data_IF_376240312284
#
_entry.id   IF_376240312284
#
_cell.length_a   1.000
_cell.length_b   1.000
_cell.length_c   1.000
_cell.angle_alpha   90.00
_cell.angle_beta   90.00
_cell.angle_gamma   90.00
#
_symmetry.space_group_name_H-M   'P 1'
#
loop_
_entity.id
_entity.type
_entity.pdbx_description
1 polymer ?
#
# COMPACT_ATOMS: atom_id res chain seq x y z
N UNK A 1 21.54 27.90 -1.22
CA UNK A 1 21.06 27.43 -0.24
C UNK A 1 20.88 26.09 -0.03
N UNK A 2 21.82 25.57 0.56
CA UNK A 2 21.53 23.82 0.15
C UNK A 2 20.67 22.74 0.76
N UNK A 3 19.22 22.82 -0.47
CA UNK A 3 18.56 21.90 -0.12
C UNK A 3 18.37 20.50 0.24
N UNK A 4 19.47 20.08 0.31
CA UNK A 4 19.58 18.77 1.55
C UNK A 4 20.61 18.88 2.40
N UNK A 5 20.59 18.42 3.51
CA UNK A 5 21.02 17.58 4.50
C UNK A 5 22.38 17.31 4.59
N UNK A 6 23.35 17.39 5.35
CA UNK A 6 24.74 16.96 5.16
C UNK A 6 25.02 15.31 5.50
N UNK A 7 23.71 14.85 5.86
CA UNK A 7 22.84 13.07 6.03
C UNK A 7 22.44 12.66 4.81
N UNK A 8 22.34 13.54 3.51
CA UNK A 8 21.42 13.22 2.17
C UNK A 8 22.11 12.35 1.83
N UNK A 9 21.43 11.21 1.37
CA UNK A 9 22.58 9.79 0.68
C UNK A 9 22.91 10.43 -0.46
N UNK A 10 24.30 9.65 -0.54
CA UNK A 10 25.21 10.13 -1.86
C UNK A 10 25.85 8.87 -1.88
N UNK A 11 25.75 8.02 -3.55
CA UNK A 11 26.59 7.01 -3.88
C UNK A 11 28.00 7.52 -3.80
N UNK A 12 28.44 8.75 -4.50
CA UNK A 12 29.84 9.42 -4.15
C UNK A 12 30.60 9.13 -3.13
N UNK A 13 30.04 9.05 -2.03
CA UNK A 13 30.68 8.99 -0.65
C UNK A 13 31.52 7.97 -0.17
N UNK A 14 32.88 8.28 -0.02
CA UNK A 14 33.54 7.21 0.43
C UNK A 14 33.71 6.83 2.10
N UNK A 15 33.34 7.38 3.17
CA UNK A 15 33.06 7.70 4.03
C UNK A 15 33.07 5.51 5.04
N UNK A 16 33.88 5.29 5.69
CA UNK A 16 33.73 4.34 5.79
C UNK A 16 32.35 4.19 6.57
N UNK A 17 32.23 2.56 6.28
CA UNK A 17 31.23 2.15 7.19
C UNK A 17 31.28 0.60 8.18
N UNK A 18 30.96 0.95 9.10
CA UNK A 18 31.23 -0.84 9.95
C UNK A 18 30.70 -2.10 9.01
N UNK A 19 31.23 -2.82 9.67
CA UNK A 19 30.98 -4.21 9.41
C UNK A 19 29.29 -4.43 9.69
N UNK A 20 28.71 -5.58 9.11
CA UNK A 20 27.37 -5.79 9.63
C UNK A 20 27.31 -6.53 11.46
N UNK A 21 26.31 -6.10 11.99
CA UNK A 21 26.64 -6.92 13.27
C UNK A 21 26.43 -8.55 12.94
N UNK A 22 27.05 -9.40 13.79
CA UNK A 22 26.93 -10.90 13.42
C UNK A 22 25.27 -11.52 13.84
N UNK A 23 24.72 -10.73 14.74
CA UNK A 23 23.13 -11.39 14.58
C UNK A 23 22.20 -10.75 14.14
N UNK A 24 22.03 -9.26 13.43
CA UNK A 24 21.57 -9.18 11.99
C UNK A 24 21.19 -10.10 11.09
N UNK A 25 22.27 -11.28 10.97
CA UNK A 25 21.94 -12.05 9.71
C UNK A 25 21.36 -13.27 9.51
N UNK A 26 20.99 -13.57 10.99
CA UNK A 26 20.32 -15.11 11.33
C UNK A 26 19.42 -15.51 10.74
N UNK A 27 18.64 -14.29 9.88
CA UNK A 27 17.42 -14.55 9.10
C UNK A 27 17.57 -14.44 7.54
N UNK A 28 18.67 -13.89 7.20
CA UNK A 28 19.02 -13.37 5.91
C UNK A 28 19.27 -14.63 4.44
N UNK A 29 19.52 -15.85 5.34
CA UNK A 29 19.55 -17.08 4.25
C UNK A 29 18.57 -17.77 4.03
N UNK A 30 17.28 -17.10 3.58
CA UNK A 30 16.09 -18.02 2.68
C UNK A 30 16.92 -18.44 1.55
N UNK A 31 17.00 -19.50 1.19
CA UNK A 31 16.62 -20.81 -0.13
C UNK A 31 16.81 -19.99 -1.33
N UNK A 32 16.07 -18.84 -1.63
CA UNK A 32 15.73 -17.99 -2.48
C UNK A 32 16.00 -16.40 -2.56
N UNK A 33 16.94 -16.19 -1.32
CA UNK A 33 16.86 -14.83 -1.11
C UNK A 33 18.31 -14.50 -1.90
N UNK A 34 18.10 -13.27 -2.64
CA UNK A 34 19.62 -12.97 -3.51
C UNK A 34 19.62 -11.28 -2.49
N UNK A 35 20.83 -10.89 -2.57
CA UNK A 35 21.62 -10.13 -1.87
C UNK A 35 21.74 -9.08 -3.68
N UNK A 36 20.92 -7.87 -3.33
CA UNK A 36 21.09 -6.71 -4.63
C UNK A 36 22.56 -5.93 -4.92
N UNK A 37 22.82 -5.08 -5.25
CA UNK A 37 23.42 -4.33 -5.22
C UNK A 37 23.27 -3.22 -4.70
N UNK A 38 24.22 -1.94 -4.32
CA UNK A 38 23.74 -1.13 -3.89
C UNK A 38 24.60 0.15 -4.05
N UNK A 39 24.08 1.36 -4.76
CA UNK A 39 24.93 2.62 -5.22
C UNK A 39 25.60 2.55 -6.66
N UNK A 40 24.36 1.56 -7.69
CA UNK A 40 24.75 1.38 -9.07
C UNK A 40 23.57 1.30 -9.50
N UNK A 41 23.27 2.18 -10.45
CA UNK A 41 22.01 2.65 -11.48
C UNK A 41 21.91 1.90 -12.78
N UNK A 42 21.26 1.57 -13.23
CA UNK A 42 21.07 1.17 -14.24
C UNK A 42 19.87 2.03 -14.82
N UNK A 43 19.65 3.15 -14.33
CA UNK A 43 18.58 3.74 -14.79
C UNK A 43 17.61 3.50 -16.00
N UNK A 44 16.91 2.70 -15.30
CA UNK A 44 15.78 1.66 -15.77
C UNK A 44 14.32 2.23 -14.75
N UNK A 45 13.44 2.55 -15.38
CA UNK A 45 12.58 2.62 -14.23
C UNK A 45 11.06 1.40 -14.33
N UNK A 46 10.90 0.88 -13.44
CA UNK A 46 9.72 0.14 -13.58
C UNK A 46 8.43 -0.32 -14.34
N UNK A 47 8.24 -0.51 -15.60
CA UNK A 47 6.92 -0.54 -16.29
C UNK A 47 5.87 -0.83 -15.61
N UNK A 48 5.94 -1.77 -14.53
CA UNK A 48 4.80 -2.36 -13.91
C UNK A 48 4.32 -0.76 -12.82
N UNK A 49 5.38 -0.30 -11.92
CA UNK A 49 5.23 1.09 -11.28
C UNK A 49 4.38 2.43 -11.92
N UNK A 50 4.81 2.50 -13.10
CA UNK A 50 4.56 3.38 -14.32
C UNK A 50 2.97 3.49 -14.21
N UNK A 51 2.92 2.06 -14.76
CA UNK A 51 1.59 1.44 -15.18
C UNK A 51 0.33 1.51 -14.48
N UNK A 52 0.85 1.22 -13.03
CA UNK A 52 -0.04 1.49 -11.55
C UNK A 52 -0.24 3.34 -11.50
N UNK A 53 0.72 3.64 -11.37
CA UNK A 53 0.42 5.57 -11.38
C UNK A 53 -0.36 6.15 -12.50
N UNK A 54 -0.39 5.63 -13.96
CA UNK A 54 -1.02 6.05 -14.31
C UNK A 54 -2.26 5.56 -14.62
N UNK A 55 -2.33 4.59 -13.92
CA UNK A 55 -3.82 3.64 -13.95
C UNK A 55 -4.55 4.12 -12.19
N UNK A 56 -4.17 5.03 -11.89
CA UNK A 56 -4.26 5.75 -10.56
C UNK A 56 -5.27 6.57 -10.61
N UNK A 57 -6.35 6.64 -9.69
CA UNK A 57 -7.63 7.81 -9.99
C UNK A 57 -6.99 8.73 -9.23
N UNK A 58 -6.26 8.55 -8.51
CA UNK A 58 -5.28 9.77 -7.31
C UNK A 58 -4.61 10.43 -8.42
N UNK A 59 -3.23 10.19 -9.22
CA UNK A 59 -2.87 10.57 -10.34
C UNK A 59 -3.95 11.61 -11.52
N UNK A 60 -5.00 11.38 -11.73
CA UNK A 60 -6.39 12.27 -12.55
C UNK A 60 -6.86 12.97 -11.36
N UNK A 61 -7.03 12.87 -9.96
CA UNK A 61 -6.84 14.33 -9.22
C UNK A 61 -6.31 14.86 -8.51
N UNK A 62 -4.74 14.23 -8.57
CA UNK A 62 -3.65 15.19 -8.90
C UNK A 62 -3.31 16.28 -10.09
N UNK A 63 -3.66 16.08 -11.05
CA UNK A 63 -3.36 16.57 -12.66
C UNK A 63 -4.68 17.94 -12.33
N UNK A 64 -6.15 17.37 -11.66
CA UNK A 64 -7.17 17.80 -11.89
C UNK A 64 -6.94 19.31 -10.81
N UNK A 65 -6.54 18.88 -9.54
CA UNK A 65 -6.17 20.05 -8.58
C UNK A 65 -4.70 20.71 -8.65
N UNK A 66 -3.95 20.56 -9.34
CA UNK A 66 -2.70 21.42 -10.61
C UNK A 66 -3.55 22.17 -10.87
N UNK A 67 -4.34 21.94 -11.95
CA UNK A 67 -5.19 23.17 -12.86
C UNK A 67 -6.39 24.33 -12.31
N UNK A 68 -6.44 23.53 -11.01
CA UNK A 68 -7.43 24.01 -10.30
C UNK A 68 -6.52 25.18 -9.23
N UNK A 69 -5.14 25.01 -9.33
CA UNK A 69 -4.22 25.95 -8.52
C UNK A 69 -4.56 25.44 -6.55
N UNK A 70 -4.81 24.12 -6.57
CA UNK A 70 -4.64 23.44 -4.84
C UNK A 70 -3.55 23.00 -4.63
N UNK A 71 -3.22 23.00 -3.32
CA UNK A 71 -1.76 22.60 -2.64
C UNK A 71 -2.45 20.65 -2.21
N UNK A 72 -1.03 20.12 -3.54
CA UNK A 72 -1.14 18.70 -3.66
C UNK A 72 -0.79 17.95 -2.10
N UNK A 73 -1.47 17.36 -1.71
CA UNK A 73 -0.55 16.36 -0.72
C UNK A 73 -0.27 15.14 -1.57
N UNK A 74 0.85 15.14 -1.97
CA UNK A 74 1.11 13.65 -3.19
C UNK A 74 2.03 12.85 -1.87
N UNK A 75 1.97 11.06 -2.47
CA UNK A 75 2.74 10.41 -1.89
C UNK A 75 4.28 10.63 -1.71
N UNK A 76 4.59 10.59 -2.95
CA UNK A 76 6.16 10.75 -3.64
C UNK A 76 6.02 12.23 -4.32
N UNK A 77 7.38 13.24 -3.51
CA UNK A 77 7.27 14.38 -4.27
C UNK A 77 9.14 14.69 -4.10
N UNK A 78 9.78 15.53 -4.52
CA UNK A 78 10.95 15.74 -4.58
C UNK A 78 11.94 15.59 -3.29
N UNK A 79 11.17 15.65 -2.26
CA UNK A 79 11.68 15.59 -0.51
C UNK A 79 11.49 14.15 0.19
N UNK A 80 10.25 13.38 0.04
CA UNK A 80 9.60 12.76 0.91
C UNK A 80 9.06 11.01 -0.34
N UNK A 81 9.23 9.81 -0.03
CA UNK A 81 8.49 9.03 -0.69
C UNK A 81 7.63 8.18 0.06
N UNK A 82 6.52 8.49 1.00
CA UNK A 82 5.82 7.88 2.09
C UNK A 82 5.09 6.67 1.47
N UNK A 83 5.20 5.78 2.68
CA UNK A 83 4.84 4.59 2.44
C UNK A 83 3.24 4.56 2.55
N UNK A 84 2.75 3.42 1.89
CA UNK A 84 1.45 3.24 2.04
C UNK A 84 0.77 3.20 3.64
N UNK A 85 -0.10 4.01 4.33
CA UNK A 85 -0.76 3.85 5.36
C UNK A 85 -1.62 2.07 5.41
N UNK A 86 -0.80 1.25 5.81
CA UNK A 86 -1.52 0.05 6.23
C UNK A 86 -2.08 -0.51 7.36
N UNK A 87 -3.07 0.43 7.75
CA UNK A 87 -4.15 0.41 8.48
C UNK A 87 -4.87 -0.96 8.27
N UNK A 88 -5.43 -1.75 9.00
CA UNK A 88 -6.19 -3.01 9.08
C UNK A 88 -7.13 -2.43 9.12
N UNK A 89 -7.77 -1.52 10.00
CA UNK A 89 -8.97 -1.08 10.35
C UNK A 89 -9.66 -0.76 9.54
N UNK A 90 -9.67 0.22 8.40
CA UNK A 90 -10.47 0.27 7.51
C UNK A 90 -11.43 -1.13 6.66
N UNK A 91 -10.13 -1.73 6.52
CA UNK A 91 -10.29 -3.43 5.80
C UNK A 91 -11.44 -4.08 7.15
N UNK A 92 -11.07 -3.99 8.26
CA UNK A 92 -11.78 -4.68 9.41
C UNK A 92 -13.59 -3.72 9.33
N UNK A 93 -13.38 -3.02 9.51
CA UNK A 93 -14.26 -1.86 9.44
C UNK A 93 -15.52 -1.91 7.95
N UNK A 94 -14.96 -1.94 7.02
CA UNK A 94 -15.63 -2.60 5.49
C UNK A 94 -16.26 -4.04 5.85
N UNK A 95 -15.06 -5.20 6.01
CA UNK A 95 -15.44 -6.88 6.74
C UNK A 95 -16.85 -6.34 7.32
N UNK A 96 -16.48 -5.60 8.38
CA UNK A 96 -17.68 -5.56 9.43
C UNK A 96 -19.44 -5.46 9.02
N UNK A 97 -18.88 -3.67 7.98
CA UNK A 97 -19.92 -3.44 7.30
C UNK A 97 -20.70 -4.83 6.44
N UNK A 98 -19.43 -5.55 6.08
CA UNK A 98 -20.16 -6.35 4.73
C UNK A 98 -21.12 -7.52 5.91
N UNK A 99 -20.56 -8.26 6.93
CA UNK A 99 -21.17 -8.59 7.52
C UNK A 99 -22.04 -8.48 8.08
N UNK A 100 -22.51 -7.13 8.81
CA UNK A 100 -24.11 -6.76 8.87
C UNK A 100 -25.28 -6.44 7.41
N UNK A 101 -24.55 -6.16 6.49
CA UNK A 101 -25.52 -7.00 5.48
C UNK A 101 -26.12 -8.48 5.38
N UNK A 102 -24.94 -9.34 5.56
CA UNK A 102 -25.00 -10.68 5.63
C UNK A 102 -26.12 -11.09 6.63
N UNK A 103 -25.89 -10.46 7.57
CA UNK A 103 -26.62 -10.47 9.22
C UNK A 103 -28.05 -10.24 8.79
N UNK A 104 -28.66 -9.42 7.98
CA UNK A 104 -29.74 -8.72 7.54
C UNK A 104 -30.93 -9.75 7.03
N UNK A 105 -29.95 -10.48 6.09
CA UNK A 105 -30.51 -12.04 5.23
C UNK A 105 -31.03 -13.77 6.54
N UNK A 106 -29.94 -13.16 7.64
CA UNK A 106 -30.19 -14.81 8.50
C UNK A 106 -31.91 -14.70 8.87
N UNK A 107 -32.33 -13.45 9.29
CA UNK A 107 -33.64 -13.28 10.01
C UNK A 107 -34.26 -13.57 8.96
N UNK A 108 -34.70 -12.96 7.75
CA UNK A 108 -34.84 -13.17 6.53
C UNK A 108 -35.45 -14.14 5.90
N UNK A 109 -34.20 -15.25 5.84
CA UNK A 109 -34.54 -16.39 5.43
C UNK A 109 -35.07 -17.51 6.45
N UNK A 110 -34.91 -17.62 7.77
CA UNK A 110 -35.45 -18.21 8.80
C UNK A 110 -36.93 -17.92 8.42
N UNK A 111 -37.37 -16.66 8.89
CA UNK A 111 -38.33 -16.28 8.30
C UNK A 111 -39.32 -17.13 7.16
N UNK A 112 -38.51 -16.96 6.10
CA UNK A 112 -39.35 -17.51 4.86
C UNK A 112 -38.91 -18.95 4.88
N UNK A 113 -38.39 -19.49 5.63
CA UNK A 113 -38.10 -21.08 5.57
C UNK A 113 -38.85 -21.69 6.81
N UNK A 114 -39.22 -20.95 7.67
CA UNK A 114 -39.84 -21.53 8.86
C UNK A 114 -41.08 -21.86 8.46
N UNK A 115 -42.39 -21.56 7.98
CA UNK A 115 -43.47 -22.26 7.63
C UNK A 115 -43.67 -23.14 6.61
N UNK A 116 -42.55 -23.15 5.56
CA UNK A 116 -42.64 -23.99 4.89
C UNK A 116 -42.44 -25.21 5.41
N UNK A 117 -42.05 -25.32 6.41
CA UNK A 117 -41.59 -26.48 7.46
C UNK A 117 -42.34 -26.96 8.42
N UNK A 118 -43.46 -25.78 8.45
CA UNK A 118 -44.79 -26.10 9.67
C UNK A 118 -46.12 -26.19 9.18
N UNK A 119 -46.69 -25.82 7.84
CA UNK A 119 -47.69 -26.17 6.80
C UNK A 119 -47.52 -26.98 6.01
N UNK A 120 -47.11 -28.52 5.76
CA UNK A 120 -46.71 -29.33 4.54
C UNK A 120 -48.45 -29.19 4.21
N UNK A 121 -48.72 -28.83 3.69
CA UNK A 121 -50.04 -29.05 2.34
C UNK A 121 -49.81 -28.53 1.12
N UNK A 122 -49.30 -29.50 0.32
CA UNK A 122 -48.84 -29.70 -0.89
C UNK A 122 -48.99 -28.81 -2.15
N UNK A 123 -49.80 -27.85 -1.61
CA UNK A 123 -50.94 -27.13 -2.59
C UNK A 123 -50.33 -25.68 -3.18
N UNK A 124 -49.71 -25.07 -1.77
CA UNK A 124 -49.04 -23.67 -1.72
C UNK A 124 -47.27 -23.49 -1.96
N UNK A 125 -46.75 -24.84 -2.38
CA UNK A 125 -45.62 -24.47 -2.35
C UNK A 125 -44.59 -23.98 -3.53
N UNK A 126 -45.41 -23.75 -4.75
CA UNK A 126 -44.96 -23.75 -5.98
C UNK A 126 -44.90 -21.59 -5.71
N UNK A 127 -46.00 -20.92 -5.56
CA UNK A 127 -46.16 -19.84 -5.35
C UNK A 127 -45.49 -19.29 -4.63
N UNK A 128 -44.62 -19.95 -3.25
CA UNK A 128 -43.91 -19.19 -2.11
C UNK A 128 -42.44 -19.51 -2.33
N UNK A 129 -42.25 -20.62 -3.20
CA UNK A 129 -40.93 -21.09 -4.01
C UNK A 129 -40.79 -19.89 -4.95
N UNK A 130 -41.96 -19.43 -5.82
CA UNK A 130 -41.35 -18.67 -6.92
C UNK A 130 -41.03 -17.43 -6.20
N UNK A 131 -41.73 -16.80 -4.92
CA UNK A 131 -41.73 -15.82 -4.39
C UNK A 131 -40.39 -15.36 -3.38
N UNK A 132 -39.95 -16.52 -3.05
CA UNK A 132 -38.66 -16.96 -2.41
C UNK A 132 -37.40 -16.62 -3.42
N UNK A 133 -37.53 -17.25 -4.61
CA UNK A 133 -36.41 -17.33 -5.70
C UNK A 133 -36.58 -15.61 -6.52
N UNK A 134 -37.56 -15.28 -6.09
CA UNK A 134 -37.65 -13.81 -6.85
C UNK A 134 -36.80 -12.54 -6.01
N UNK A 135 -37.41 -13.06 -4.33
CA UNK A 135 -36.94 -12.07 -3.16
C UNK A 135 -35.09 -12.34 -3.73
N UNK A 136 -34.44 -13.56 -3.46
CA UNK A 136 -33.29 -14.09 -3.18
C UNK A 136 -32.50 -13.62 -4.91
N UNK A 137 -33.69 -13.44 -5.97
CA UNK A 137 -32.75 -13.32 -7.01
C UNK A 137 -32.55 -11.42 -6.74
N UNK A 138 -33.37 -10.86 -6.69
CA UNK A 138 -33.38 -9.48 -6.24
C UNK A 138 -32.62 -8.78 -5.33
N UNK A 139 -32.78 -9.70 -4.28
CA UNK A 139 -31.45 -9.13 -3.44
C UNK A 139 -29.72 -9.79 -3.80
N UNK A 140 -29.55 -10.97 -4.32
CA UNK A 140 -28.24 -10.94 -4.59
C UNK A 140 -28.09 -9.84 -5.29
N UNK A 141 -28.61 -9.54 -6.51
CA UNK A 141 -28.48 -8.60 -7.72
C UNK A 141 -28.50 -7.48 -6.98
N UNK A 142 -29.02 -6.60 -5.52
CA UNK A 142 -28.75 -5.68 -5.39
C UNK A 142 -27.58 -5.52 -4.11
N UNK A 143 -27.07 -6.67 -3.91
CA UNK A 143 -25.93 -6.84 -2.67
C UNK A 143 -24.88 -6.97 -3.92
N UNK A 144 -24.65 -7.54 -5.33
CA UNK A 144 -23.58 -7.65 -5.63
C UNK A 144 -23.23 -6.45 -6.85
N UNK A 145 -24.28 -5.45 -7.00
CA UNK A 145 -24.45 -4.05 -7.44
C UNK A 145 -23.65 -3.16 -6.40
N UNK A 146 -24.58 -3.39 -5.07
CA UNK A 146 -23.63 -2.70 -4.02
C UNK A 146 -21.96 -3.01 -3.63
N UNK A 147 -21.85 -4.37 -3.91
CA UNK A 147 -20.29 -4.51 -3.70
C UNK A 147 -19.27 -4.12 -5.11
N UNK A 148 -19.88 -4.05 -6.07
CA UNK A 148 -19.53 -3.66 -7.32
C UNK A 148 -19.48 -2.38 -7.55
N UNK A 149 -20.37 -1.18 -6.96
CA UNK A 149 -20.44 -0.13 -6.98
C UNK A 149 -20.01 0.54 -5.74
N UNK A 150 -18.95 0.30 -5.32
CA UNK A 150 -18.97 1.11 -3.84
C UNK A 150 -18.30 2.35 -3.43
N UNK A 151 -17.93 2.84 -4.92
CA UNK A 151 -17.32 4.08 -5.08
C UNK A 151 -18.45 4.86 -5.17
N UNK A 152 -19.73 4.62 -5.59
CA UNK A 152 -20.87 6.01 -5.94
C UNK A 152 -21.37 5.98 -4.51
N UNK A 153 -21.58 6.71 -3.09
CA UNK A 153 -21.76 6.64 -2.17
C UNK A 153 -23.53 6.99 -1.90
N UNK A 154 -24.01 7.41 -3.36
CA UNK A 154 -25.54 7.91 -3.53
C UNK A 154 -25.99 6.62 -4.31
N UNK A 155 -25.31 5.93 -4.93
CA UNK A 155 -26.51 4.94 -5.75
C UNK A 155 -26.42 3.49 -4.09
N UNK A 156 -25.63 3.59 -3.36
CA UNK A 156 -25.47 2.89 -2.33
C UNK A 156 -26.90 2.95 -1.39
N UNK A 157 -27.03 4.30 -1.48
CA UNK A 157 -28.48 4.93 -0.40
C UNK A 157 -29.44 4.68 -1.04
N UNK A 158 -29.40 4.52 -2.67
CA UNK A 158 -30.64 4.30 -3.46
C UNK A 158 -30.89 2.87 -3.60
N UNK A 159 -29.87 2.38 -3.20
CA UNK A 159 -30.13 0.29 -3.22
C UNK A 159 -30.52 -0.04 -2.10
N UNK A 160 -29.93 0.44 -0.63
CA UNK A 160 -30.67 0.34 0.39
C UNK A 160 -31.95 0.65 0.55
N UNK A 161 -32.31 1.96 -0.05
CA UNK A 161 -33.91 2.66 0.45
C UNK A 161 -34.52 1.46 -0.45
N UNK A 162 -34.65 1.24 -1.55
CA UNK A 162 -35.27 0.19 -2.63
C UNK A 162 -35.66 -0.87 -2.16
N UNK A 163 -34.35 -1.78 -1.38
CA UNK A 163 -34.58 -2.96 -0.81
C UNK A 163 -35.35 -2.71 0.56
N UNK A 164 -35.28 -1.80 0.92
CA UNK A 164 -36.28 -1.47 2.04
C UNK A 164 -37.54 -1.34 1.61
N UNK A 165 -38.38 -0.69 0.98
CA UNK A 165 -39.35 -0.63 -0.60
C UNK A 165 -40.02 -1.77 -0.38
N UNK A 166 -39.23 -3.14 -1.36
CA UNK A 166 -39.34 -3.84 -1.41
C UNK A 166 -39.60 -4.83 -0.72
N UNK A 167 -39.18 -4.96 0.51
CA UNK A 167 -39.03 -5.53 1.44
C UNK A 167 -40.62 -5.47 2.76
N UNK A 168 -40.65 -4.25 2.62
CA UNK A 168 -41.83 -3.41 3.34
C UNK A 168 -43.15 -3.80 2.50
N UNK A 169 -43.08 -4.03 1.14
CA UNK A 169 -44.33 -4.58 -0.04
C UNK A 169 -44.03 -5.68 -0.15
N UNK A 170 -43.48 -6.60 0.37
CA UNK A 170 -43.13 -7.90 0.72
C UNK A 170 -44.12 -8.45 1.73
N UNK A 171 -44.09 -8.06 2.78
CA UNK A 171 -44.31 -8.27 4.20
C UNK A 171 -45.75 -7.55 4.36
N UNK A 172 -45.83 -6.36 3.64
CA UNK A 172 -47.22 -6.04 3.97
C UNK A 172 -48.12 -7.22 2.83
N UNK A 173 -47.95 -7.74 1.70
CA UNK A 173 -48.68 -8.46 0.73
C UNK A 173 -48.54 -9.74 1.95
N UNK A 174 -47.64 -10.66 2.34
CA UNK A 174 -47.59 -11.59 2.98
C UNK A 174 -48.35 -11.38 4.94
N UNK A 175 -48.54 -10.09 5.39
CA UNK A 175 -48.83 -9.54 6.61
C UNK A 175 -50.55 -9.65 6.38
N UNK A 176 -51.04 -9.37 5.63
CA UNK A 176 -52.45 -9.87 5.05
C UNK A 176 -52.63 -11.15 5.10
N UNK A 177 -52.04 -12.07 5.44
CA UNK A 177 -52.25 -13.66 5.17
C UNK A 177 -51.74 -14.31 6.29
N UNK A 178 -50.70 -12.93 7.53
CA UNK A 178 -50.30 -13.92 8.51
C UNK A 178 -50.62 -13.17 9.95
N UNK A 179 -51.03 -14.03 10.91
CA UNK A 179 -51.82 -13.24 12.35
C UNK A 179 -50.07 -13.03 13.08
N UNK A 180 -48.92 -13.16 13.01
CA UNK A 180 -48.43 -13.08 14.03
C UNK A 180 -47.28 -11.96 14.06
N UNK A 181 -47.98 -11.04 14.81
CA UNK A 181 -47.31 -9.54 14.89
C UNK A 181 -46.05 -9.67 16.07
N UNK A 182 -45.63 -10.61 16.88
CA UNK A 182 -44.72 -10.34 17.35
C UNK A 182 -43.30 -10.87 16.77
N UNK A 183 -43.41 -11.94 15.62
CA UNK A 183 -41.87 -12.02 14.58
C UNK A 183 -41.71 -11.01 13.58
N UNK A 184 -43.18 -10.51 13.45
CA UNK A 184 -42.83 -9.25 12.15
C UNK A 184 -42.35 -7.90 12.58
N UNK A 185 -42.46 -7.48 14.31
CA UNK A 185 -41.90 -6.77 15.05
C UNK A 185 -40.39 -7.34 15.58
N UNK A 186 -39.90 -8.26 15.92
CA UNK A 186 -38.75 -8.65 15.97
C UNK A 186 -37.21 -8.87 14.41
N UNK A 187 -38.25 -9.50 13.30
CA UNK A 187 -37.55 -9.02 12.13
C UNK A 187 -36.97 -7.37 11.64
N UNK A 188 -38.33 -6.97 12.15
CA UNK A 188 -37.86 -5.39 12.02
C UNK A 188 -36.88 -4.41 12.76
N UNK A 189 -36.78 -5.27 13.79
CA UNK A 189 -35.90 -4.75 15.05
C UNK A 189 -34.85 -5.21 14.62
N UNK A 190 -34.40 -6.44 14.50
CA UNK A 190 -33.35 -7.05 13.71
C UNK A 190 -32.81 -6.40 12.59
N UNK A 191 -33.76 -6.03 11.65
CA UNK A 191 -33.14 -5.57 10.10
C UNK A 191 -32.78 -3.79 10.51
N UNK A 192 -33.32 -3.60 11.27
CA UNK A 192 -33.13 -2.20 11.62
C UNK A 192 -31.56 -1.95 12.60
N UNK A 193 -31.98 -3.08 13.19
CA UNK A 193 -30.63 -2.88 14.03
C UNK A 193 -29.02 -3.40 13.15
N UNK A 194 -29.27 -4.05 12.10
CA UNK A 194 -28.01 -4.56 11.48
C UNK A 194 -27.68 -3.82 10.41
N UNK A 195 -28.66 -2.80 10.10
CA UNK A 195 -29.16 -1.43 9.07
C UNK A 195 -28.25 -0.59 9.99
N UNK A 196 -28.70 0.04 11.19
CA UNK A 196 -27.71 1.03 11.83
C UNK A 196 -26.62 1.17 12.37
N UNK A 197 -26.03 -0.09 12.61
CA UNK A 197 -24.96 -1.08 12.81
C UNK A 197 -24.02 -0.51 11.20
N UNK A 198 -24.40 -1.31 9.70
CA UNK A 198 -23.79 -0.65 8.88
C UNK A 198 -23.52 0.84 8.48
N UNK A 199 -24.56 1.23 8.91
CA UNK A 199 -24.23 3.56 8.86
C UNK A 199 -23.23 3.32 10.13
N UNK A 200 -23.26 2.82 10.79
CA UNK A 200 -22.51 2.88 12.25
C UNK A 200 -20.83 2.85 11.76
N UNK A 201 -20.61 1.65 10.82
CA UNK A 201 -19.30 1.44 10.60
C UNK A 201 -19.01 2.63 8.87
N UNK A 202 -19.69 3.12 8.47
CA UNK A 202 -19.85 4.29 7.43
C UNK A 202 -19.13 5.60 8.40
N UNK A 203 -20.01 5.70 9.32
CA UNK A 203 -19.60 6.94 10.09
C UNK A 203 -18.36 6.95 10.74
N UNK A 204 -17.68 5.54 11.42
CA UNK A 204 -16.23 5.14 11.62
C UNK A 204 -15.21 5.04 10.76
N UNK A 205 -15.61 4.76 9.70
CA UNK A 205 -14.57 5.05 8.45
C UNK A 205 -14.41 5.75 7.90
N UNK A 206 -15.56 6.90 7.72
CA UNK A 206 -15.32 8.14 7.49
C UNK A 206 -14.63 9.19 8.88
N UNK A 207 -15.19 8.80 9.96
CA UNK A 207 -14.26 9.77 11.25
C UNK A 207 -12.95 8.87 11.39
N UNK A 208 -12.53 7.33 10.89
CA UNK A 208 -11.39 7.45 11.02
C UNK A 208 -10.44 7.89 9.60
N UNK A 209 -10.75 8.17 8.68
CA UNK A 209 -10.46 8.88 7.18
C UNK A 209 -9.70 10.52 7.63
N UNK A 210 -11.04 11.12 8.39
CA UNK A 210 -10.68 11.99 9.08
C UNK A 210 -9.61 12.51 10.11
N UNK A 211 -9.16 11.62 11.31
CA UNK A 211 -8.09 11.37 12.30
C UNK A 211 -7.11 10.80 11.69
N UNK A 212 -7.47 9.46 10.77
CA UNK A 212 -5.82 8.88 10.79
C UNK A 212 -4.81 9.65 9.94
N UNK A 213 -3.86 9.75 10.74
CA UNK A 213 -2.50 10.70 10.14
C UNK A 213 -2.18 9.65 9.46
N UNK A 214 -1.46 10.28 8.42
CA UNK A 214 -0.23 9.31 8.25
C UNK A 214 1.09 8.89 9.48
N UNK A 215 1.49 8.01 9.45
CA UNK A 215 2.47 7.21 10.73
C UNK A 215 3.74 7.46 10.36
N UNK A 216 3.92 8.30 9.73
CA UNK A 216 5.04 9.32 9.54
C UNK A 216 6.16 8.01 9.04
N UNK A 217 5.97 7.16 8.18
CA UNK A 217 6.90 6.37 7.83
C UNK A 217 6.90 6.52 6.52
N UNK A 218 8.48 6.46 5.98
CA UNK A 218 8.55 6.88 4.53
C UNK A 218 9.71 7.23 4.17
N UNK A 219 10.64 7.30 2.98
CA UNK A 219 11.62 7.78 2.64
C UNK A 219 12.21 9.39 2.65
N UNK A 220 12.97 10.02 2.98
CA UNK A 220 13.31 10.93 2.96
C UNK A 220 14.27 11.46 2.66
N UNK A 221 14.18 11.61 0.99
CA UNK A 221 15.26 12.60 0.05
C UNK A 221 16.31 13.69 0.86
N UNK A 222 15.70 14.35 1.18
CA UNK A 222 16.37 15.40 1.98
C UNK A 222 17.41 15.31 3.12
N UNK A 223 17.24 14.31 3.93
CA UNK A 223 18.40 13.76 4.89
C UNK A 223 18.45 12.78 4.80
N UNK A 224 17.82 12.02 3.90
CA UNK A 224 18.75 10.26 3.61
C UNK A 224 17.96 9.58 4.60
N UNK A 225 17.12 9.69 5.39
CA UNK A 225 16.49 8.87 6.75
C UNK A 225 15.50 7.88 6.12
N UNK A 226 15.49 6.68 6.36
CA UNK A 226 14.63 6.19 6.26
C UNK A 226 13.65 5.96 7.40
N UNK A 227 12.40 6.21 7.90
CA UNK A 227 11.54 6.58 8.41
C UNK A 227 10.31 5.12 8.62
N UNK A 228 10.23 4.30 9.37
CA UNK A 228 8.72 3.23 9.53
C UNK A 228 8.21 3.16 10.97
N UNK A 229 7.22 3.35 10.70
CA UNK A 229 6.76 2.75 12.18
C UNK A 229 5.98 1.46 12.44
N UNK A 230 6.22 0.62 13.41
CA UNK A 230 5.89 -1.02 13.60
C UNK A 230 4.63 -0.35 14.62
N UNK A 231 3.83 -1.86 14.70
CA UNK A 231 2.54 -1.66 15.62
C UNK A 231 2.97 -1.30 16.86
N UNK A 232 2.50 -0.65 17.31
CA UNK A 232 2.63 -0.42 18.93
C UNK A 232 4.14 0.49 19.46
N UNK A 233 4.88 0.32 18.56
CA UNK A 233 6.42 1.10 18.98
C UNK A 233 6.62 2.40 18.43
N UNK A 234 7.96 3.29 18.57
CA UNK A 234 8.13 3.92 18.28
C UNK A 234 9.04 4.13 17.08
N UNK A 235 8.88 5.13 16.07
CA UNK A 235 9.29 5.21 15.02
C UNK A 235 10.63 5.06 14.65
N UNK A 236 11.12 4.11 13.92
CA UNK A 236 12.15 4.01 13.59
C UNK A 236 13.65 4.51 12.75
N UNK A 237 14.07 4.82 12.72
CA UNK A 237 14.58 6.26 12.32
C UNK A 237 15.86 5.41 11.56
N UNK A 238 16.93 5.90 10.19
CA UNK A 238 17.77 5.10 10.10
C UNK A 238 18.76 5.54 8.81
N UNK A 239 19.37 5.91 8.73
CA UNK A 239 20.55 6.31 7.20
C UNK A 239 20.10 4.68 6.01
N UNK A 240 19.40 5.58 5.01
CA UNK A 240 18.93 4.57 3.71
C UNK A 240 20.10 3.69 3.80
N UNK A 241 21.58 4.14 3.26
CA UNK A 241 22.68 3.31 3.55
C UNK A 241 23.10 2.56 4.38
N UNK A 242 22.28 1.79 5.48
CA UNK A 242 22.48 1.14 6.69
C UNK A 242 21.62 -0.16 6.14
N UNK A 243 20.54 0.29 5.01
CA UNK A 243 19.94 -0.77 4.88
C UNK A 243 20.20 -1.70 3.46
N UNK A 244 20.09 -3.02 3.66
CA UNK A 244 20.35 -4.05 3.18
C UNK A 244 19.40 -4.83 2.16
N UNK A 245 19.28 -4.34 0.77
CA UNK A 245 18.19 -4.67 -0.18
C UNK A 245 18.31 -5.83 -0.23
N UNK A 246 17.52 -7.09 0.14
CA UNK A 246 17.24 -8.69 -0.71
C UNK A 246 15.93 -8.79 -1.02
N UNK A 247 15.97 -9.61 -2.50
CA UNK A 247 15.11 -9.47 -3.35
C UNK A 247 14.24 -11.03 -2.90
N UNK A 248 13.58 -10.88 -2.45
CA UNK A 248 12.67 -12.40 -1.53
C UNK A 248 11.46 -12.82 -2.89
N UNK A 249 11.09 -14.24 -2.92
CA UNK A 249 10.20 -14.79 -3.48
C UNK A 249 9.04 -14.55 -3.05
N UNK A 250 7.76 -14.64 -3.27
CA UNK A 250 6.45 -14.23 -2.42
C UNK A 250 5.91 -15.88 -3.33
N UNK A 251 5.61 -16.39 -2.56
CA UNK A 251 4.81 -17.80 -2.84
C UNK A 251 3.28 -17.52 -3.38
N UNK A 252 3.24 -17.17 -4.75
CA UNK A 252 1.60 -16.94 -5.34
C UNK A 252 1.13 -18.05 -5.38
N UNK A 253 -0.18 -18.22 -5.09
CA UNK A 253 -0.98 -19.58 -4.86
C UNK A 253 -1.07 -19.91 -6.23
N UNK A 254 -1.15 -19.23 -7.24
CA UNK A 254 -1.73 -19.18 -8.81
C UNK A 254 -0.37 -19.82 -9.33
N UNK A 255 1.00 -20.27 -9.20
CA UNK A 255 2.39 -20.83 -10.06
C UNK A 255 3.03 -19.50 -10.61
N UNK A 256 2.64 -18.07 -10.11
CA UNK A 256 3.79 -17.20 -10.78
C UNK A 256 4.39 -16.91 -9.60
N UNK A 257 5.43 -16.47 -9.87
CA UNK A 257 6.56 -15.99 -8.90
C UNK A 257 6.64 -14.87 -8.82
N UNK A 258 5.97 -14.02 -7.99
CA UNK A 258 5.85 -12.54 -7.28
C UNK A 258 7.47 -12.09 -6.40
N UNK A 259 7.38 -11.19 -7.13
CA UNK A 259 9.34 -11.26 -6.17
C UNK A 259 8.70 -9.74 -5.40
N UNK A 260 9.92 -9.48 -4.45
CA UNK A 260 10.07 -8.06 -3.42
C UNK A 260 11.12 -7.76 -2.82
N UNK A 261 11.33 -6.72 -2.79
CA UNK A 261 12.12 -6.54 -1.92
C UNK A 261 11.97 -6.16 -0.42
N UNK A 262 12.75 -6.98 0.27
CA UNK A 262 13.42 -6.73 1.81
C UNK A 262 14.24 -5.92 2.37
N UNK A 263 14.36 -5.12 2.78
CA UNK A 263 15.44 -3.86 3.34
C UNK A 263 15.73 -4.68 4.55
N UNK A 264 16.78 -4.95 4.95
CA UNK A 264 17.11 -5.32 6.22
C UNK A 264 18.22 -4.06 6.60
N UNK A 265 18.21 -3.57 8.27
CA UNK A 265 18.74 -2.80 8.60
C UNK A 265 20.09 -3.10 8.78
N UNK A 266 21.42 -3.21 8.55
CA UNK A 266 22.69 -3.81 8.72
C UNK A 266 23.05 -4.03 10.29
N UNK A 267 22.36 -3.13 11.11
CA UNK A 267 23.34 -3.07 12.60
C UNK A 267 21.90 -3.36 13.51
N UNK A 268 20.68 -4.26 12.78
CA UNK A 268 19.72 -4.44 13.61
C UNK A 268 19.23 -5.45 13.04
N UNK A 269 18.23 -6.03 13.81
CA UNK A 269 17.34 -7.40 13.31
C UNK A 269 15.91 -6.69 12.43
N UNK A 270 15.83 -5.32 12.54
CA UNK A 270 14.56 -4.29 11.94
C UNK A 270 14.26 -4.42 10.48
N UNK A 271 13.00 -5.27 9.46
CA UNK A 271 13.25 -5.50 8.29
C UNK A 271 11.86 -5.01 7.63
N UNK A 272 12.01 -4.15 6.75
CA UNK A 272 10.76 -3.06 5.85
C UNK A 272 10.81 -3.94 4.45
N UNK A 273 9.35 -4.12 4.63
CA UNK A 273 8.87 -5.53 3.46
C UNK A 273 8.06 -4.28 2.72
N UNK A 274 8.74 -3.83 1.31
CA UNK A 274 8.23 -2.97 0.32
C UNK A 274 7.07 -3.65 -0.02
N UNK A 275 6.51 -4.62 -0.41
CA UNK A 275 5.30 -5.43 -1.13
C UNK A 275 4.09 -4.69 -0.68
N UNK A 276 3.92 -4.91 0.99
CA UNK A 276 3.23 -4.09 1.56
C UNK A 276 3.27 -2.75 2.02
N UNK A 277 4.05 -2.25 1.94
CA UNK A 277 4.36 -0.59 2.38
C UNK A 277 4.47 0.00 0.97
N UNK A 278 4.31 -0.39 0.09
CA UNK A 278 4.45 0.28 -1.58
C UNK A 278 4.31 -0.05 -2.61
N UNK A 279 3.11 -0.94 -2.25
CA UNK A 279 2.13 -1.50 -3.26
C UNK A 279 3.23 -2.27 -4.33
N UNK A 280 4.25 -2.88 -4.54
CA UNK A 280 4.99 -3.26 -5.11
C UNK A 280 4.76 -4.71 -4.95
N UNK A 281 3.45 -5.68 -4.92
CA UNK A 281 2.90 -6.75 -5.25
C UNK A 281 2.91 -6.97 -6.77
N UNK A 282 2.70 -8.06 -6.78
CA UNK A 282 2.85 -9.02 -8.19
C UNK A 282 3.68 -8.55 -9.38
N UNK A 283 4.93 -7.98 -8.81
CA UNK A 283 5.92 -7.46 -9.82
C UNK A 283 6.82 -9.33 -10.17
N UNK A 284 6.98 -9.07 -11.62
CA UNK A 284 7.99 -9.88 -11.84
C UNK A 284 9.38 -9.67 -11.15
N UNK A 285 10.71 -9.99 -11.68
CA UNK A 285 12.18 -10.05 -11.24
C UNK A 285 12.61 -8.90 -11.75
N UNK A 286 12.58 -8.60 -12.92
CA UNK A 286 13.20 -7.76 -13.68
C UNK A 286 12.29 -6.08 -13.23
N UNK A 287 11.01 -6.07 -12.69
CA UNK A 287 9.88 -5.27 -12.95
C UNK A 287 10.74 -4.68 -11.06
N UNK A 288 11.03 -5.64 -10.42
CA UNK A 288 11.48 -5.70 -8.96
C UNK A 288 12.81 -5.05 -8.63
N UNK A 289 13.64 -5.33 -9.51
CA UNK A 289 15.25 -4.98 -9.48
C UNK A 289 14.94 -3.64 -10.17
N UNK A 290 14.00 -3.16 -11.38
CA UNK A 290 14.01 -2.19 -11.84
C UNK A 290 13.65 -0.84 -10.66
N UNK A 291 12.31 -1.45 -10.07
CA UNK A 291 11.71 -0.76 -8.75
C UNK A 291 12.24 -0.22 -7.61
N UNK A 292 13.84 -1.07 -7.35
CA UNK A 292 14.69 -1.10 -6.55
C UNK A 292 15.87 0.06 -7.19
N UNK A 293 16.45 0.11 -8.32
CA UNK A 293 17.41 0.98 -9.14
C UNK A 293 16.19 2.56 -9.33
N UNK A 294 15.19 2.90 -9.12
CA UNK A 294 13.94 3.83 -8.75
C UNK A 294 14.11 4.12 -7.74
N UNK A 295 14.21 3.52 -6.78
CA UNK A 295 14.03 3.58 -4.76
C UNK A 295 15.66 4.15 -4.78
N UNK A 296 16.63 3.80 -5.15
CA UNK A 296 17.75 4.08 -5.10
C UNK A 296 18.28 5.58 -6.13
N UNK A 297 18.12 5.90 -6.98
CA UNK A 297 18.01 6.94 -7.43
C UNK A 297 17.51 8.29 -7.15
N UNK A 298 15.96 7.57 -6.41
CA UNK A 298 15.11 8.74 -5.99
C UNK A 298 16.02 8.85 -4.48
N UNK A 299 16.60 8.27 -3.73
CA UNK A 299 17.26 9.16 -2.55
C UNK A 299 18.84 9.31 -2.05
N UNK A 300 19.29 9.18 -3.90
CA UNK A 300 20.49 9.43 -3.99
C UNK A 300 20.11 10.99 -4.63
N UNK A 301 21.35 11.98 -3.59
CA UNK A 301 20.82 13.43 -4.14
C UNK A 301 21.80 13.77 -5.43
N UNK A 302 22.69 13.09 -5.90
CA UNK A 302 23.81 13.22 -6.87
C UNK A 302 23.20 12.69 -7.91
N UNK A 303 21.90 12.32 -8.10
CA UNK A 303 21.29 11.72 -9.52
C UNK A 303 20.05 12.55 -9.54
N UNK A 304 19.56 12.34 -10.52
CA UNK A 304 18.51 13.22 -11.27
C UNK A 304 17.12 11.49 -10.98
N UNK A 305 16.21 12.92 -10.58
CA UNK A 305 15.08 11.74 -10.00
C UNK A 305 14.41 11.19 -10.95
N UNK A 306 14.30 9.76 -10.68
CA UNK A 306 13.41 8.78 -11.63
C UNK A 306 12.06 9.54 -12.45
N UNK A 307 12.35 8.92 -13.74
CA UNK A 307 11.13 9.16 -14.46
C UNK A 307 9.80 8.54 -14.82
N UNK A 308 9.19 8.92 -13.09
CA UNK A 308 7.64 8.48 -12.72
C UNK A 308 6.74 9.41 -12.94
N UNK A 309 5.58 9.36 -13.20
CA UNK A 309 4.61 10.03 -13.29
C UNK A 309 4.06 10.64 -11.89
N UNK A 310 3.94 10.13 -10.87
CA UNK A 310 3.86 11.17 -9.56
C UNK A 310 4.98 12.17 -9.59
N UNK A 311 6.07 12.15 -10.14
CA UNK A 311 7.32 12.85 -9.73
C UNK A 311 7.13 13.81 -11.03
N UNK A 312 6.52 14.14 -11.94
CA UNK A 312 6.27 14.75 -12.79
C UNK A 312 6.28 16.20 -12.37
N UNK A 313 5.48 16.54 -11.70
CA UNK A 313 5.21 17.93 -11.51
C UNK A 313 6.01 18.60 -10.31
N UNK A 314 7.25 17.60 -9.67
CA UNK A 314 7.88 18.29 -8.78
C UNK A 314 9.02 18.29 -9.39
N UNK A 315 9.67 17.43 -10.37
CA UNK A 315 10.63 17.35 -10.68
C UNK A 315 11.90 18.80 -10.38
N UNK A 316 11.22 20.01 -11.45
CA UNK A 316 11.86 21.29 -11.76
C UNK A 316 12.32 21.94 -10.25
N UNK A 317 11.31 21.14 -9.16
CA UNK A 317 12.32 21.43 -7.60
C UNK A 317 13.45 21.24 -7.17
N UNK A 318 13.72 19.88 -8.03
CA UNK A 318 14.93 18.91 -7.84
C UNK A 318 16.37 19.98 -8.83
N UNK A 319 17.05 20.32 -8.28
CA UNK A 319 18.20 21.51 -8.86
C UNK A 319 18.73 20.25 -9.97
N UNK A 320 19.51 19.07 -9.21
CA UNK A 320 19.73 17.68 -10.16
C UNK A 320 19.01 17.64 -11.48
N UNK A 321 17.90 17.12 -10.69
CA UNK A 321 17.27 17.17 -12.02
C UNK A 321 16.42 17.88 -12.81
N UNK A 322 16.49 19.23 -12.49
CA UNK A 322 16.04 20.32 -13.35
C UNK A 322 16.99 20.72 -14.84
N UNK A 323 18.33 20.39 -13.62
CA UNK A 323 19.74 20.18 -14.72
C UNK A 323 19.37 19.19 -16.08
N UNK A 324 19.01 17.94 -15.15
CA UNK A 324 19.11 17.02 -16.32
C UNK A 324 18.21 17.15 -17.42
N UNK A 325 17.22 17.14 -16.92
CA UNK A 325 15.93 17.48 -17.94
C UNK A 325 16.15 18.81 -18.91
N UNK A 326 16.61 19.55 -18.40
CA UNK A 326 16.97 20.74 -19.59
C UNK A 326 17.90 20.12 -20.45
N UNK A 327 19.16 19.83 -19.84
CA UNK A 327 20.19 19.00 -20.71
C UNK A 327 19.70 17.92 -21.66
N UNK A 328 18.87 17.45 -21.40
CA UNK A 328 17.95 16.08 -22.42
C UNK A 328 16.67 16.44 -23.29
N UNK A 329 16.77 17.72 -22.75
CA UNK A 329 15.24 18.52 -23.78
C UNK A 329 14.21 17.30 -22.90
N UNK A 330 14.10 16.77 -22.16
CA UNK A 330 12.81 16.25 -21.95
C UNK A 330 11.82 17.09 -21.18
N UNK A 331 10.73 16.87 -22.23
CA UNK A 331 9.21 17.04 -22.10
C UNK A 331 8.47 17.27 -20.91
N UNK A 332 8.43 18.26 -20.53
CA UNK A 332 7.86 18.42 -19.27
C UNK A 332 6.29 17.68 -18.73
N UNK A 333 5.68 18.03 -19.61
CA UNK A 333 4.50 16.91 -19.49
C UNK A 333 4.47 15.69 -20.22
N UNK A 334 5.26 14.98 -20.20
CA UNK A 334 5.63 13.74 -21.05
C UNK A 334 4.13 12.41 -20.20
N UNK A 335 4.63 12.46 -18.81
CA UNK A 335 3.21 11.61 -18.51
C UNK A 335 2.08 11.96 -18.52
N UNK A 336 1.62 13.62 -17.84
CA UNK A 336 0.42 14.18 -18.72
C UNK A 336 -0.21 13.92 -19.92
N UNK A 337 0.66 13.82 -20.60
CA UNK A 337 -0.21 14.00 -22.06
C UNK A 337 -0.33 12.18 -22.68
N UNK A 338 0.36 11.50 -21.69
CA UNK A 338 0.44 9.85 -21.74
C UNK A 338 -0.94 9.38 -21.54
N UNK A 339 -1.65 8.91 -22.51
CA UNK A 339 -2.70 8.02 -22.59
C UNK A 339 -2.48 6.65 -22.06
N UNK A 340 -3.12 6.01 -20.96
CA UNK A 340 -2.55 4.67 -20.38
C UNK A 340 -2.58 3.51 -21.39
N UNK A 341 -3.77 3.75 -22.25
CA UNK A 341 -3.81 2.86 -23.59
C UNK A 341 -2.69 2.59 -24.58
N UNK A 342 -2.18 4.04 -25.06
CA UNK A 342 -0.99 4.37 -25.85
C UNK A 342 0.28 3.47 -24.65
N UNK A 343 0.11 3.76 -23.94
CA UNK A 343 1.48 3.68 -22.63
C UNK A 343 1.71 1.48 -22.97
N UNK A 344 0.31 0.88 -22.43
CA UNK A 344 0.17 -0.03 -22.40
C UNK A 344 0.49 -1.23 -23.58
N UNK A 345 -0.02 -0.38 -24.52
CA UNK A 345 0.46 -0.73 -26.46
C UNK A 345 2.02 -1.09 -26.80
N UNK A 346 2.57 0.31 -26.38
CA UNK A 346 4.06 0.35 -26.85
C UNK A 346 4.89 0.58 -25.31
N UNK A 347 4.84 1.70 -24.91
CA UNK A 347 5.85 1.75 -24.10
C UNK A 347 5.93 1.47 -23.18
N UNK A 348 5.35 0.09 -22.57
CA UNK A 348 5.00 -0.81 -21.36
C UNK A 348 5.62 -1.97 -21.85
N UNK A 349 5.71 -2.60 -23.18
CA UNK A 349 6.43 -3.63 -23.98
C UNK A 349 7.64 -3.21 -24.19
N UNK A 350 8.27 -1.97 -24.50
CA UNK A 350 9.52 -1.68 -24.78
C UNK A 350 9.78 -1.53 -23.74
N UNK A 351 9.91 -1.22 -22.57
CA UNK A 351 10.38 -0.75 -21.41
C UNK A 351 10.94 -2.32 -20.35
N UNK A 352 9.69 -2.98 -20.70
CA UNK A 352 10.20 -4.39 -20.26
C UNK A 352 11.09 -5.82 -21.15
N UNK A 353 10.90 -5.40 -22.40
CA UNK A 353 11.99 -6.03 -23.07
C UNK A 353 13.36 -5.16 -22.78
N UNK A 354 13.42 -4.18 -22.57
CA UNK A 354 14.65 -3.43 -21.87
C UNK A 354 15.38 -3.91 -20.45
N UNK A 355 14.73 -4.19 -19.32
CA UNK A 355 14.15 -4.86 -18.30
C UNK A 355 14.85 -6.46 -18.29
N UNK A 356 14.35 -7.00 -19.51
CA UNK A 356 14.18 -8.35 -19.35
C UNK A 356 15.84 -8.68 -19.84
N UNK A 357 16.52 -7.53 -20.70
CA UNK A 357 18.14 -7.71 -21.35
C UNK A 357 19.14 -7.52 -20.53
N UNK A 358 18.35 -6.40 -19.46
CA UNK A 358 19.47 -5.52 -18.41
C UNK A 358 20.49 -6.61 -17.66
N UNK A 359 21.72 -6.38 -17.86
CA UNK A 359 22.69 -7.70 -16.36
C UNK A 359 22.55 -7.22 -15.04
N UNK A 360 21.05 -7.81 -14.66
CA UNK A 360 21.07 -6.86 -13.12
C UNK A 360 22.28 -7.68 -12.31
N UNK A 361 22.61 -8.64 -12.31
CA UNK A 361 23.76 -9.72 -11.61
C UNK A 361 24.69 -8.82 -11.65
N UNK A 362 25.57 -8.62 -12.85
CA UNK A 362 26.50 -8.09 -12.85
C UNK A 362 26.80 -6.19 -11.95
N UNK A 363 26.10 -6.07 -11.52
CA UNK A 363 26.66 -4.86 -10.52
C UNK A 363 27.31 -4.79 -9.62
N UNK A 364 27.97 -4.03 -8.89
CA UNK A 364 29.05 -3.85 -8.28
C UNK A 364 28.12 -3.04 -7.02
N UNK A 365 28.22 -3.57 -6.11
CA UNK A 365 27.98 -3.13 -4.64
C UNK A 365 28.94 -2.23 -3.72
N UNK A 366 28.70 -0.57 -3.85
CA UNK A 366 28.65 0.45 -3.44
C UNK A 366 29.38 0.27 -1.95
N UNK A 367 28.47 0.18 -0.94
CA UNK A 367 28.45 -0.07 0.01
C UNK A 367 29.47 -1.11 0.43
N UNK A 368 29.56 -2.54 -0.27
CA UNK A 368 30.45 -3.51 0.04
C UNK A 368 32.04 -2.97 0.10
N UNK A 369 32.29 -2.09 -0.70
CA UNK A 369 33.63 -1.58 -0.78
C UNK A 369 34.02 -0.29 0.07
N UNK A 370 33.16 0.11 0.89
CA UNK A 370 32.96 1.12 2.30
C UNK A 370 33.36 0.15 3.77
N UNK A 371 32.96 -0.81 3.65
CA UNK A 371 32.94 -1.81 5.18
C UNK A 371 34.35 -1.97 5.37
N UNK A 372 34.19 -1.50 6.75
CA UNK A 372 35.93 -1.67 6.94
C UNK A 372 35.61 -1.99 8.70
N UNK A 373 36.36 -3.48 8.93
CA UNK A 373 36.46 -4.24 10.11
C UNK A 373 37.01 -3.53 11.23
N UNK A 374 37.66 -2.25 10.86
CA UNK A 374 38.33 -1.59 12.17
C UNK A 374 37.60 -0.65 12.87
N UNK A 375 36.07 -0.87 12.09
CA UNK A 375 35.30 0.60 12.46
C UNK A 375 34.11 0.32 13.15
N UNK A 376 33.73 -0.23 14.43
CA UNK A 376 32.80 -0.08 15.15
C UNK A 376 31.44 0.27 15.55
N UNK A 377 30.56 -0.43 15.69
CA UNK A 377 29.14 0.22 15.16
C UNK A 377 28.66 1.40 16.06
N UNK A 378 29.20 1.48 17.47
CA UNK A 378 29.14 1.99 18.65
C UNK A 378 30.32 3.76 18.11
N UNK A 379 31.38 3.16 17.41
CA UNK A 379 32.39 4.48 17.31
C UNK A 379 31.02 5.02 16.18
N UNK A 380 30.89 4.35 15.05
CA UNK A 380 30.00 4.99 14.17
C UNK A 380 29.11 5.81 14.75
N UNK A 381 28.08 5.32 15.59
CA UNK A 381 26.78 6.20 15.51
C UNK A 381 27.22 7.02 16.14
N UNK A 382 28.28 6.96 17.26
CA UNK A 382 28.60 8.18 17.87
C UNK A 382 29.00 9.28 17.10
N UNK A 383 29.86 9.13 16.78
CA UNK A 383 30.28 9.61 15.13
C UNK A 383 29.02 10.85 14.34
N UNK A 384 28.06 9.53 14.51
CA UNK A 384 26.75 10.42 13.76
C UNK A 384 25.64 11.27 14.47
N UNK A 385 25.93 11.00 15.90
CA UNK A 385 25.38 11.50 17.06
C UNK A 385 25.99 13.25 17.05
N UNK A 386 27.26 12.91 16.93
CA UNK A 386 28.37 14.45 16.96
C UNK A 386 28.17 15.38 15.37
N UNK A 387 27.83 14.90 14.55
CA UNK A 387 27.52 14.76 13.09
C UNK A 387 26.06 15.98 13.69
N UNK A 388 24.96 15.20 14.49
CA UNK A 388 23.72 16.16 14.87
C UNK A 388 22.52 14.72 13.78
N UNK A 389 23.24 13.75 13.75
CA UNK A 389 22.05 13.01 12.73
C UNK A 389 21.41 11.93 13.95
N UNK A 390 20.16 12.03 13.80
CA UNK A 390 18.90 11.52 14.64
C UNK A 390 18.68 10.63 13.79
N UNK A 391 19.16 8.94 14.41
CA UNK A 391 18.48 8.14 14.19
C UNK A 391 17.66 7.36 15.54
N UNK A 392 17.14 5.98 15.51
CA UNK A 392 16.18 5.73 16.42
C UNK A 392 17.21 4.70 17.27
N UNK A 393 18.33 3.64 16.50
CA UNK A 393 19.38 3.03 17.19
C UNK A 393 20.67 4.10 17.69
N UNK A 394 21.05 4.40 19.06
CA UNK A 394 21.87 4.82 19.67
C UNK A 394 22.92 4.44 20.08
N UNK A 395 24.02 5.10 20.00
CA UNK A 395 25.40 4.44 20.43
C UNK A 395 25.32 3.43 21.55
N UNK A 396 24.69 4.25 22.34
CA UNK A 396 24.55 3.77 24.12
C UNK A 396 23.91 1.85 23.73
N UNK A 397 23.05 1.94 22.54
CA UNK A 397 22.21 0.63 22.48
C UNK A 397 23.56 -0.71 22.22
N UNK A 398 24.69 -0.15 21.04
CA UNK A 398 25.20 -0.91 21.14
C UNK A 398 26.19 -1.36 22.06
N UNK A 399 26.68 -0.22 22.98
CA UNK A 399 27.70 -0.13 23.90
C UNK A 399 26.87 -1.13 25.14
N UNK A 400 26.15 -1.23 25.38
CA UNK A 400 25.48 -2.27 26.31
C UNK A 400 25.47 -3.66 25.88
N UNK A 401 25.26 -4.09 24.87
CA UNK A 401 25.14 -5.38 24.11
C UNK A 401 25.56 -5.82 23.03
N UNK A 402 26.65 -6.51 22.77
CA UNK A 402 27.33 -6.87 21.47
C UNK A 402 26.27 -7.36 20.91
N UNK A 403 24.96 -7.36 21.13
CA UNK A 403 24.23 -7.69 20.12
C UNK A 403 22.44 -7.17 20.72
N UNK A 404 22.34 -6.23 19.50
CA UNK A 404 20.66 -5.78 19.54
C UNK A 404 19.51 -6.70 19.53
N UNK A 405 19.28 -7.08 21.22
CA UNK A 405 17.96 -8.12 21.08
C UNK A 405 16.80 -7.34 20.81
N UNK A 406 15.99 -8.60 20.18
CA UNK A 406 14.84 -8.32 19.51
C UNK A 406 13.85 -8.10 20.90
N UNK A 407 14.26 -8.70 22.27
CA UNK A 407 13.11 -9.01 23.22
C UNK A 407 12.92 -7.58 23.68
N UNK A 408 13.72 -6.52 23.63
CA UNK A 408 13.90 -5.36 24.34
C UNK A 408 12.49 -4.08 23.73
N UNK A 409 12.11 -4.24 22.89
CA UNK A 409 11.79 -3.88 21.19
C UNK A 409 10.12 -4.11 21.59
#
# INVERSE_FOLDING_TARGET
MNTYATSAYRSDSREPLPPPSSHAHLHRNGLFDTHLAFGHYAGLDSATEITLQLACEEHLIYQKQEEDGEKQEVYCDTKRWRFQNSSKIPHLLFVSKIMCFFFIWVPWSTWIFLPIKLELGYKTVGTELASLIAFLAVSLSITSTALFMAEKKAVHYIQIAGFFICSTIILWLKGTLWSNSEMHIALWAGTFLYFMGAIGFDCLLWLHSKVSRHDGSEFNRVDGMVRFKRRFQRLFVAPFEEFDPVLTLLPSGYGSHDYTITLYHRYTNKKIYLATKMHSLGLDQANTLAFWDCLQRYMDITQPLPDLPVLEQSRHLDPVTAAHDASTDRNPRRWRDQALTSWKTSGEKKLNEQLQRYPWQQQPCVIKSRLSEELTIEAWYRAQEAKGIQATPKADDFARHADYDESQI
#
